data_IF_983469765525
#
_entry.id   IF_983469765525
#
_cell.length_a   1.000
_cell.length_b   1.000
_cell.length_c   1.000
_cell.angle_alpha   90.00
_cell.angle_beta   90.00
_cell.angle_gamma   90.00
#
_symmetry.space_group_name_H-M   'P 1'
#
loop_
_entity.id
_entity.type
_entity.pdbx_description
1 polymer ?
#
# COMPACT_ATOMS: atom_id res chain seq x y z
N UNK A 1 -9.26 -3.11 -18.45
CA UNK A 1 -8.10 -3.92 -18.07
C UNK A 1 -7.38 -2.86 -17.18
N UNK A 2 -7.73 -1.87 -17.19
CA UNK A 2 -6.78 -0.59 -16.67
C UNK A 2 -6.68 -0.56 -14.90
N UNK A 3 -8.23 -1.06 -14.73
CA UNK A 3 -8.14 -1.02 -12.92
C UNK A 3 -7.60 -2.20 -12.41
N UNK A 4 -7.13 -2.90 -12.79
CA UNK A 4 -6.76 -4.24 -12.25
C UNK A 4 -5.09 -3.72 -11.84
N UNK A 5 -4.44 -2.69 -13.15
CA UNK A 5 -3.06 -2.69 -13.08
C UNK A 5 -3.07 -1.46 -12.22
N UNK A 6 -3.99 -0.50 -11.94
CA UNK A 6 -3.76 0.33 -11.39
C UNK A 6 -3.79 -0.05 -9.19
N UNK A 7 -4.75 -1.13 -9.04
CA UNK A 7 -5.22 -1.69 -7.95
C UNK A 7 -4.00 -2.31 -7.77
N UNK A 8 -3.45 -3.62 -8.74
CA UNK A 8 -2.22 -4.28 -8.59
C UNK A 8 -0.94 -3.55 -8.33
N UNK A 9 -0.56 -2.20 -8.83
CA UNK A 9 0.08 -1.26 -8.56
C UNK A 9 -0.18 -0.78 -7.01
N UNK A 10 -0.94 0.17 -6.73
CA UNK A 10 -1.73 0.53 -5.83
C UNK A 10 -1.02 0.11 -4.84
N UNK A 11 -1.42 -1.83 -4.42
CA UNK A 11 -1.08 -2.61 -3.47
C UNK A 11 0.64 -2.80 -3.54
N UNK A 12 0.98 -2.87 -4.54
CA UNK A 12 2.80 -3.35 -4.51
C UNK A 12 3.61 -2.18 -3.75
N UNK A 13 2.93 -1.15 -3.26
CA UNK A 13 3.93 0.11 -2.32
C UNK A 13 4.64 -0.37 -1.76
N UNK A 14 5.47 -0.31 -1.35
CA UNK A 14 7.00 -0.18 -0.07
C UNK A 14 6.46 0.01 0.91
N UNK A 15 5.92 1.49 0.92
CA UNK A 15 5.46 1.98 2.36
C UNK A 15 4.00 1.52 2.93
N UNK A 16 3.47 0.33 3.47
CA UNK A 16 2.72 -0.27 4.26
C UNK A 16 1.27 1.01 4.38
N UNK A 17 1.61 2.21 4.73
CA UNK A 17 0.74 3.27 5.43
C UNK A 17 -0.17 3.61 4.14
N UNK A 18 0.67 3.35 2.62
CA UNK A 18 -0.09 3.96 1.39
C UNK A 18 -0.43 2.76 0.80
N UNK A 19 0.04 1.63 1.11
CA UNK A 19 -1.08 0.02 0.08
C UNK A 19 -2.63 0.49 1.07
N UNK A 20 -3.76 0.52 0.20
CA UNK A 20 -5.10 0.62 0.66
C UNK A 20 -5.07 -0.89 1.67
N UNK A 21 -6.02 -0.90 2.32
CA UNK A 21 -6.86 -1.83 3.13
C UNK A 21 -7.33 -2.99 2.10
N UNK A 22 -7.44 -4.22 2.08
CA UNK A 22 -7.85 -5.41 1.29
C UNK A 22 -9.36 -4.93 1.00
N UNK A 23 -10.61 -4.07 1.53
CA UNK A 23 -11.88 -3.84 1.36
C UNK A 23 -11.86 -3.02 0.36
N UNK A 24 -10.93 -1.92 0.58
CA UNK A 24 -10.81 -0.68 -0.41
C UNK A 24 -10.59 -1.00 -1.23
N UNK A 25 -9.69 -2.12 -1.85
CA UNK A 25 -9.42 -2.93 -3.26
C UNK A 25 -10.32 -3.26 -3.72
N UNK A 26 -10.77 -4.63 -3.08
CA UNK A 26 -12.15 -5.32 -3.52
C UNK A 26 -13.08 -4.00 -3.93
N UNK A 27 -13.60 -3.01 -3.32
CA UNK A 27 -14.60 -2.17 -3.93
C UNK A 27 -14.09 -1.24 -4.87
N UNK A 28 -12.88 -0.88 -4.94
CA UNK A 28 -12.65 -0.24 -6.66
C UNK A 28 -12.47 -1.37 -7.81
N UNK A 29 -12.29 -2.68 -6.73
CA UNK A 29 -11.95 -3.42 -8.34
C UNK A 29 -13.61 -4.40 -8.67
N UNK A 30 -14.58 -3.82 -7.81
CA UNK A 30 -15.99 -3.97 -8.27
C UNK A 30 -16.84 -2.81 -9.03
N UNK A 31 -16.17 -1.85 -8.87
CA UNK A 31 -16.28 -0.33 -9.03
C UNK A 31 -17.56 0.15 -8.17
N UNK A 32 -17.21 -0.14 -6.97
CA UNK A 32 -18.11 0.37 -5.60
C UNK A 32 -17.49 1.48 -5.36
N UNK A 33 -16.69 1.75 -5.56
CA UNK A 33 -15.58 2.72 -5.34
C UNK A 33 -14.53 3.71 -6.44
N UNK A 34 -14.21 4.58 -6.10
CA UNK A 34 -13.40 5.29 -7.23
C UNK A 34 -11.74 5.17 -7.26
N UNK A 35 -11.26 4.77 -8.60
CA UNK A 35 -9.97 4.55 -8.62
C UNK A 35 -9.10 5.57 -8.19
N UNK A 36 -8.03 4.87 -7.35
CA UNK A 36 -6.84 6.11 -6.76
C UNK A 36 -6.00 6.82 -7.64
N UNK A 37 -5.66 7.63 -7.24
CA UNK A 37 -5.16 8.58 -8.45
C UNK A 37 -3.29 8.02 -7.98
N UNK A 38 -2.54 7.41 -8.17
CA UNK A 38 -1.37 6.82 -8.43
C UNK A 38 -0.46 8.08 -8.70
N UNK A 39 0.55 8.55 -7.81
CA UNK A 39 1.42 9.46 -8.96
C UNK A 39 1.98 8.34 -10.20
N UNK A 40 2.38 9.31 -10.77
CA UNK A 40 2.65 8.88 -12.59
C UNK A 40 4.29 8.83 -12.82
N UNK A 41 4.86 9.27 -11.63
CA UNK A 41 6.21 8.53 -11.03
C UNK A 41 6.52 7.83 -10.06
N UNK A 42 7.52 6.59 -10.44
CA UNK A 42 7.09 5.47 -9.10
C UNK A 42 8.01 6.22 -8.40
N UNK A 43 8.32 6.57 -7.21
CA UNK A 43 9.14 6.81 -6.28
C UNK A 43 10.54 5.68 -6.87
N UNK A 44 11.83 6.49 -6.95
CA UNK A 44 12.80 5.41 -7.18
C UNK A 44 12.94 4.47 -5.93
N UNK A 45 12.94 3.35 -6.12
CA UNK A 45 13.27 2.14 -5.08
C UNK A 45 13.80 2.49 -3.97
N UNK A 46 13.36 3.37 -3.24
CA UNK A 46 14.96 3.56 -1.73
C UNK A 46 14.36 2.23 -1.68
N UNK A 47 15.53 1.60 -1.86
CA UNK A 47 15.54 -0.08 -1.01
C UNK A 47 16.44 1.09 -0.06
N UNK A 48 15.63 1.18 1.38
CA UNK A 48 15.96 1.54 2.56
C UNK A 48 17.08 0.38 2.39
N UNK A 49 18.17 0.54 2.73
CA UNK A 49 19.29 -0.90 3.19
C UNK A 49 19.15 -0.81 4.52
N UNK A 50 17.93 -1.95 4.70
CA UNK A 50 18.04 -1.41 6.31
C UNK A 50 18.90 -1.37 7.45
N UNK A 51 19.49 -0.40 7.25
CA UNK A 51 19.94 -0.32 9.20
C UNK A 51 19.08 -1.41 9.70
N UNK A 52 19.91 -2.09 10.79
CA UNK A 52 19.31 -3.11 11.46
C UNK A 52 17.98 -2.68 12.18
N UNK A 53 17.24 -1.51 12.28
CA UNK A 53 16.71 -0.99 13.26
C UNK A 53 15.29 -0.40 12.71
N UNK A 54 15.94 -0.69 11.53
CA UNK A 54 14.65 0.13 10.46
C UNK A 54 13.60 -1.21 9.75
N UNK A 55 14.49 -2.39 9.78
CA UNK A 55 13.24 -3.23 9.18
C UNK A 55 11.93 -3.82 10.49
N UNK A 56 12.46 -3.03 11.39
CA UNK A 56 11.80 -3.70 12.92
C UNK A 56 10.64 -2.11 12.92
N UNK A 57 11.47 -1.22 12.46
CA UNK A 57 10.31 -0.51 12.43
C UNK A 57 9.34 -0.11 11.43
N UNK A 58 9.72 -0.44 10.12
CA UNK A 58 8.57 -0.69 9.13
C UNK A 58 7.83 -1.92 9.49
N UNK A 59 8.34 -2.92 9.80
CA UNK A 59 7.23 -4.23 10.25
C UNK A 59 5.98 -3.75 11.77
N UNK A 60 7.07 -3.29 12.47
CA UNK A 60 6.09 -2.48 13.69
C UNK A 60 5.26 -1.59 12.93
N UNK A 61 5.74 -0.25 12.15
CA UNK A 61 4.43 0.31 11.45
C UNK A 61 3.50 -0.54 10.82
N UNK A 62 3.80 -1.58 10.06
CA UNK A 62 2.70 -2.65 9.27
C UNK A 62 2.05 -3.29 10.22
N UNK A 63 2.32 -3.73 11.21
CA UNK A 63 1.53 -4.57 12.41
C UNK A 63 0.81 -3.23 13.11
N UNK A 64 1.24 -2.18 13.09
CA UNK A 64 0.25 -1.09 14.14
C UNK A 64 -0.73 -0.80 13.06
N UNK A 65 -0.32 -0.84 11.86
CA UNK A 65 -1.78 -0.19 10.94
C UNK A 65 -2.24 -1.41 10.40
N UNK A 66 -2.37 -2.79 10.71
CA UNK A 66 -2.70 -3.81 10.66
C UNK A 66 -3.81 -4.18 12.11
N UNK A 67 -3.76 -3.32 13.24
CA UNK A 67 -4.16 -3.33 14.72
C UNK A 67 -5.13 -2.53 14.79
N UNK A 68 -4.38 -1.33 14.04
CA UNK A 68 -5.60 0.18 13.59
C UNK A 68 -6.84 -0.24 13.14
N UNK A 69 -6.23 -1.25 12.11
CA UNK A 69 -8.15 -1.43 11.00
C UNK A 69 -9.10 -2.44 12.00
N UNK A 70 -9.00 -3.49 13.36
CA UNK A 70 -9.75 -3.80 13.96
C UNK A 70 -9.80 -3.29 15.27
N UNK A 71 -10.53 -2.31 15.01
CA UNK A 71 -11.55 -1.07 16.34
C UNK A 71 -12.75 -1.28 15.50
#
# INVERSE_FOLDING_TARGET
MGCLMIVGLWCAYLDCNLRPAIRQAVDVLNYEASLPILPSNMPVPMYYVPRANTYAFSLQACYTATISERG
#
